data_IF_116045953524
#
_entry.id   IF_116045953524
#
_cell.length_a   1.000
_cell.length_b   1.000
_cell.length_c   1.000
_cell.angle_alpha   90.00
_cell.angle_beta   90.00
_cell.angle_gamma   90.00
#
_symmetry.space_group_name_H-M   'P 1'
#
loop_
_entity.id
_entity.type
_entity.pdbx_description
1 polymer ?
#
# COMPACT_ATOMS: atom_id res chain seq x y z
N UNK A 1 19.78 -6.40 9.03
CA UNK A 1 20.35 -6.99 10.15
C UNK A 1 20.66 -5.59 10.94
N UNK A 2 21.19 -4.29 10.78
CA UNK A 2 21.23 -3.07 11.56
C UNK A 2 19.69 -3.36 12.55
N UNK A 3 18.43 -3.12 11.63
CA UNK A 3 17.12 -2.71 11.79
C UNK A 3 16.45 -3.84 12.95
N UNK A 4 17.33 -4.63 12.38
CA UNK A 4 17.05 -5.66 13.59
C UNK A 4 17.44 -6.08 15.48
N UNK A 5 18.51 -5.63 15.21
CA UNK A 5 19.62 -4.98 16.41
C UNK A 5 18.71 -3.60 17.22
N UNK A 6 18.16 -2.95 16.62
CA UNK A 6 17.42 -1.63 17.69
C UNK A 6 15.69 -1.66 17.62
N UNK A 7 15.17 -2.76 16.35
CA UNK A 7 13.68 -2.27 16.98
C UNK A 7 13.09 -2.72 17.93
N UNK A 8 14.10 -3.39 18.90
CA UNK A 8 13.84 -3.82 20.37
C UNK A 8 14.32 -2.53 21.76
N UNK A 9 15.45 -2.00 21.13
CA UNK A 9 15.77 -1.35 22.48
C UNK A 9 15.05 0.06 22.59
N UNK A 10 13.95 0.04 21.88
CA UNK A 10 13.40 1.49 22.88
C UNK A 10 11.79 0.98 22.90
N UNK A 11 11.13 1.62 23.53
CA UNK A 11 10.00 1.89 24.17
C UNK A 11 8.99 2.33 22.84
N UNK A 12 7.92 1.69 22.82
CA UNK A 12 6.76 1.90 22.13
C UNK A 12 6.36 3.15 21.84
N UNK A 13 6.00 3.58 20.93
CA UNK A 13 6.07 5.30 20.75
C UNK A 13 3.95 5.40 20.92
N UNK A 14 3.63 6.46 20.64
CA UNK A 14 2.11 6.43 21.36
C UNK A 14 1.46 5.73 20.30
N UNK A 15 1.62 6.18 18.86
CA UNK A 15 0.90 5.07 17.88
C UNK A 15 0.86 3.77 17.94
N UNK A 16 2.22 3.25 18.03
CA UNK A 16 2.73 1.70 18.11
C UNK A 16 2.36 1.29 19.12
N UNK A 17 2.19 1.94 20.75
CA UNK A 17 1.12 1.16 21.84
C UNK A 17 -0.32 1.19 21.68
N UNK A 18 -0.87 2.24 20.79
CA UNK A 18 -2.26 2.35 20.58
C UNK A 18 -2.80 1.33 19.42
N UNK A 19 -1.97 0.92 17.98
CA UNK A 19 -2.07 -0.61 17.28
C UNK A 19 -1.72 -1.56 17.89
N UNK A 20 -0.69 -1.88 18.81
CA UNK A 20 -0.81 -2.88 19.92
C UNK A 20 -1.66 -3.09 20.63
N UNK A 21 -2.76 -2.11 20.87
CA UNK A 21 -4.58 -1.96 21.79
C UNK A 21 -4.80 -2.95 20.65
N UNK A 22 -5.00 -2.60 19.59
CA UNK A 22 -6.07 -3.67 18.30
C UNK A 22 -5.60 -4.94 18.17
N UNK A 23 -4.33 -5.35 18.36
CA UNK A 23 -3.93 -6.90 18.28
C UNK A 23 -4.35 -7.40 20.03
N UNK A 24 -4.61 -6.87 20.70
CA UNK A 24 -4.89 -7.45 21.85
C UNK A 24 -6.60 -7.42 21.97
N UNK A 25 -7.30 -6.71 20.68
CA UNK A 25 -8.71 -6.41 21.00
C UNK A 25 -9.06 -6.81 19.33
N UNK A 26 -8.85 -7.58 19.09
CA UNK A 26 -8.97 -7.95 17.38
C UNK A 26 -10.57 -7.91 17.07
N UNK A 27 -10.92 -6.89 16.49
CA UNK A 27 -12.32 -7.00 15.46
C UNK A 27 -11.84 -6.38 13.91
N UNK A 28 -13.23 -6.69 13.68
CA UNK A 28 -13.13 -6.45 12.10
C UNK A 28 -13.29 -5.07 11.63
N UNK A 29 -12.86 -4.05 12.25
CA UNK A 29 -12.98 -2.35 12.29
C UNK A 29 -12.57 -1.82 13.55
N UNK A 30 -12.09 -1.11 13.30
CA UNK A 30 -11.69 0.34 14.09
C UNK A 30 -12.11 1.65 14.17
N UNK A 31 -12.16 2.83 14.76
CA UNK A 31 -12.51 3.97 14.32
C UNK A 31 -12.13 4.62 13.07
N UNK A 32 -10.77 4.76 13.45
CA UNK A 32 -10.02 5.26 12.26
C UNK A 32 -9.15 4.89 10.97
N UNK A 33 -8.83 3.49 11.82
CA UNK A 33 -8.21 2.47 9.99
C UNK A 33 -8.77 0.89 10.30
N UNK A 34 -8.54 0.57 9.41
CA UNK A 34 -8.77 -0.99 8.94
C UNK A 34 -7.87 -2.07 9.99
N UNK A 35 -8.65 -3.50 10.05
CA UNK A 35 -7.85 -4.09 11.12
C UNK A 35 -6.54 -4.84 10.38
N UNK A 36 -6.27 -4.48 9.79
CA UNK A 36 -5.18 -5.44 9.44
C UNK A 36 -4.08 -5.16 9.98
N UNK A 37 -3.33 -3.89 10.66
CA UNK A 37 -2.53 -3.29 11.42
C UNK A 37 -2.64 -4.54 12.78
N UNK A 38 -3.73 -4.63 13.46
CA UNK A 38 -4.47 -5.15 14.70
C UNK A 38 -3.63 -6.29 14.51
N UNK A 39 -4.14 -7.10 13.18
CA UNK A 39 -4.03 -9.00 12.90
C UNK A 39 -2.46 -8.69 12.73
N UNK A 40 -1.60 -7.95 11.78
CA UNK A 40 -0.17 -8.63 11.74
C UNK A 40 0.31 -8.37 12.80
N UNK A 41 0.36 -6.85 13.84
CA UNK A 41 0.84 -6.66 15.18
C UNK A 41 0.85 -8.31 16.12
N UNK A 42 -0.66 -8.67 16.00
CA UNK A 42 -1.08 -10.08 17.12
C UNK A 42 -0.71 -11.12 16.55
N UNK A 43 -0.11 -11.79 15.14
CA UNK A 43 0.55 -12.66 14.30
C UNK A 43 2.25 -12.57 15.02
N UNK A 44 2.43 -11.36 15.14
CA UNK A 44 3.87 -11.61 15.48
C UNK A 44 4.27 -11.32 17.51
N UNK A 45 3.11 -11.12 18.04
CA UNK A 45 3.17 -11.35 19.52
C UNK A 45 2.51 -12.63 19.95
N UNK A 46 1.74 -13.31 19.18
CA UNK A 46 1.39 -14.25 19.86
C UNK A 46 2.06 -15.18 21.09
N UNK A 47 3.30 -15.14 20.94
CA UNK A 47 4.59 -15.71 21.63
C UNK A 47 4.79 -14.78 22.86
N UNK A 48 4.35 -14.27 22.58
CA UNK A 48 5.09 -12.59 23.94
C UNK A 48 4.92 -11.16 23.35
N UNK A 49 4.22 -10.45 23.94
CA UNK A 49 4.28 -8.76 23.56
C UNK A 49 5.40 -8.27 23.78
N UNK A 50 6.18 -7.50 23.13
CA UNK A 50 7.28 -6.63 23.63
C UNK A 50 7.51 -5.62 22.80
N UNK A 51 8.34 -4.58 22.21
CA UNK A 51 8.32 -3.60 21.36
C UNK A 51 9.54 -4.50 20.15
N UNK A 52 10.21 -5.47 20.73
CA UNK A 52 10.69 -6.27 19.29
C UNK A 52 9.64 -6.87 18.38
N UNK A 53 8.56 -7.76 19.44
CA UNK A 53 7.85 -8.88 18.54
C UNK A 53 6.52 -8.06 17.83
N UNK A 54 6.29 -6.44 18.28
CA UNK A 54 5.87 -5.60 17.71
C UNK A 54 6.38 -5.18 16.35
N UNK A 55 7.20 -4.18 16.10
CA UNK A 55 7.54 -3.63 15.10
C UNK A 55 8.61 -4.84 14.47
N UNK A 56 8.37 -6.63 14.69
CA UNK A 56 8.84 -7.15 13.76
C UNK A 56 7.97 -7.97 12.73
N UNK A 57 7.10 -6.98 12.78
CA UNK A 57 5.84 -6.91 11.83
C UNK A 57 6.11 -6.42 10.68
N UNK A 58 6.38 -5.37 10.87
CA UNK A 58 6.75 -4.45 9.82
C UNK A 58 7.85 -4.54 9.34
N UNK A 59 9.18 -4.67 9.92
CA UNK A 59 10.37 -5.28 9.12
C UNK A 59 10.15 -6.28 8.04
N UNK A 60 9.53 -7.40 8.74
CA UNK A 60 9.51 -8.69 8.16
C UNK A 60 8.65 -8.41 6.45
N UNK A 61 7.45 -7.45 6.42
CA UNK A 61 7.23 -6.97 5.05
C UNK A 61 7.83 -6.30 4.45
N UNK A 62 8.59 -5.59 5.09
CA UNK A 62 9.83 -4.32 4.58
C UNK A 62 10.80 -5.42 3.70
N UNK A 63 11.51 -6.50 4.12
CA UNK A 63 12.05 -7.21 4.00
C UNK A 63 11.54 -7.87 2.63
N UNK A 64 10.39 -8.74 3.24
CA UNK A 64 9.67 -9.33 2.11
C UNK A 64 9.28 -7.97 0.35
N UNK A 65 9.10 -6.84 1.00
CA UNK A 65 8.66 -6.31 -0.33
C UNK A 65 10.14 -5.98 -1.11
N UNK A 66 10.97 -5.35 -0.60
CA UNK A 66 12.25 -5.16 -0.98
C UNK A 66 12.98 -6.53 -2.35
N UNK A 67 12.60 -7.92 -1.68
CA UNK A 67 12.74 -9.01 -2.64
C UNK A 67 12.16 -9.69 -3.51
N UNK A 68 10.75 -8.93 -3.04
CA UNK A 68 9.93 -8.78 -4.07
C UNK A 68 10.29 -7.91 -5.44
N UNK A 69 10.10 -6.76 -5.03
CA UNK A 69 11.00 -5.76 -5.93
C UNK A 69 12.19 -6.00 -7.24
N UNK A 70 13.30 -6.49 -6.01
CA UNK A 70 13.91 -7.02 -7.10
C UNK A 70 14.06 -7.98 -7.88
N UNK A 71 12.80 -9.04 -7.32
CA UNK A 71 12.95 -9.94 -8.51
C UNK A 71 11.84 -9.46 -9.51
N UNK A 72 10.90 -8.78 -9.26
CA UNK A 72 10.03 -8.50 -10.17
C UNK A 72 10.72 -7.65 -10.92
N UNK A 73 11.69 -6.50 -10.57
CA UNK A 73 12.43 -5.94 -12.01
C UNK A 73 13.23 -6.06 -12.56
N UNK A 74 13.94 -7.43 -11.99
CA UNK A 74 15.25 -8.48 -12.55
C UNK A 74 14.58 -9.18 -13.82
N UNK A 75 13.00 -9.90 -13.56
CA UNK A 75 12.44 -11.12 -14.46
C UNK A 75 11.54 -10.00 -15.57
N UNK A 76 11.03 -8.71 -15.06
CA UNK A 76 10.33 -8.44 -16.12
C UNK A 76 10.79 -7.04 -16.71
N UNK A 77 12.06 -6.54 -16.40
CA UNK A 77 13.08 -5.02 -17.16
C UNK A 77 14.02 -5.85 -16.96
N UNK A 78 14.97 -5.64 -16.48
CA UNK A 78 16.19 -5.86 -16.31
C UNK A 78 16.86 -6.08 -14.79
N UNK A 79 18.34 -6.46 -14.47
CA UNK A 79 19.18 -6.71 -13.40
C UNK A 79 18.74 -5.75 -12.59
N UNK A 80 19.51 -4.32 -13.21
CA UNK A 80 19.49 -2.94 -12.85
C UNK A 80 18.58 -2.74 -12.46
N UNK A 81 17.40 -3.06 -13.13
CA UNK A 81 16.31 -2.19 -12.56
C UNK A 81 15.19 -2.92 -11.27
N UNK A 82 15.51 -3.88 -10.83
CA UNK A 82 15.66 -4.80 -10.06
C UNK A 82 16.49 -4.28 -8.64
N UNK A 83 17.61 -3.68 -8.95
CA UNK A 83 18.74 -3.20 -8.16
C UNK A 83 17.70 -2.09 -7.52
N UNK A 84 17.68 -0.81 -8.45
CA UNK A 84 16.98 0.68 -8.20
C UNK A 84 15.72 0.03 -7.63
N UNK A 85 14.63 -0.70 -7.91
CA UNK A 85 13.33 -0.95 -7.22
C UNK A 85 13.92 -1.13 -5.39
N UNK A 86 14.82 -2.07 -5.52
CA UNK A 86 14.87 -2.55 -4.13
C UNK A 86 15.71 -1.76 -3.51
N UNK A 87 16.53 -0.64 -3.90
CA UNK A 87 17.59 0.33 -3.03
C UNK A 87 16.75 1.51 -3.05
N UNK A 88 15.53 1.33 -3.95
CA UNK A 88 14.85 3.13 -3.87
C UNK A 88 13.82 2.57 -2.20
N UNK A 89 12.98 1.57 -2.56
CA UNK A 89 12.12 1.39 -1.62
C UNK A 89 13.37 1.16 -0.47
N UNK A 90 14.20 0.76 0.24
CA UNK A 90 15.55 0.83 1.23
C UNK A 90 15.83 1.82 1.57
N UNK A 91 15.83 2.85 0.62
CA UNK A 91 16.83 4.31 0.98
C UNK A 91 16.06 4.90 1.43
N UNK A 92 14.37 4.90 0.90
CA UNK A 92 13.05 6.44 0.89
C UNK A 92 13.21 6.16 2.55
N UNK A 93 13.46 7.52 2.99
CA UNK A 93 12.96 7.78 4.21
C UNK A 93 11.53 7.63 4.94
N UNK A 94 10.50 7.35 4.44
CA UNK A 94 9.01 6.97 4.77
C UNK A 94 9.21 5.39 5.19
N UNK A 95 9.60 4.42 4.17
CA UNK A 95 9.93 3.20 4.27
C UNK A 95 11.01 2.90 5.33
N UNK A 96 11.91 3.73 5.45
CA UNK A 96 13.09 3.35 6.72
C UNK A 96 12.46 3.99 7.80
N UNK A 97 11.36 4.80 8.38
CA UNK A 97 10.81 5.50 9.33
C UNK A 97 9.99 3.74 9.34
N UNK A 98 9.13 3.64 8.53
CA UNK A 98 7.83 2.51 9.03
C UNK A 98 8.66 1.21 9.02
N UNK A 99 9.66 0.76 8.86
CA UNK A 99 10.15 -0.23 8.82
C UNK A 99 10.91 -0.65 10.43
N UNK A 100 10.60 0.73 11.29
CA UNK A 100 11.00 0.82 12.62
C UNK A 100 10.03 0.75 13.33
N UNK A 101 8.93 1.83 12.98
CA UNK A 101 7.81 2.85 13.66
C UNK A 101 6.81 1.66 12.92
N UNK A 102 5.69 0.54 13.57
CA UNK A 102 4.43 -0.03 13.00
C UNK A 102 3.26 1.11 13.17
N UNK A 103 3.01 1.24 11.95
CA UNK A 103 1.62 2.31 11.31
C UNK A 103 0.99 1.27 10.49
N UNK A 104 -0.61 1.77 10.35
CA UNK A 104 -1.26 1.38 9.41
C UNK A 104 -0.95 1.32 7.61
N UNK A 105 0.16 2.21 7.66
CA UNK A 105 1.05 2.58 6.78
C UNK A 105 1.62 1.78 6.02
N UNK A 106 2.36 0.52 7.21
CA UNK A 106 3.39 -0.38 6.55
C UNK A 106 2.26 -1.32 5.56
N UNK A 107 1.53 -2.05 6.11
CA UNK A 107 0.47 -2.85 5.28
C UNK A 107 -0.21 -2.62 4.07
N UNK A 108 -0.65 -0.87 4.55
CA UNK A 108 -1.14 -0.02 3.41
C UNK A 108 -0.18 -0.67 2.39
N UNK A 109 1.35 0.20 2.32
CA UNK A 109 2.03 0.30 1.65
C UNK A 109 2.83 -1.12 1.13
N UNK A 110 2.67 -2.05 2.05
CA UNK A 110 2.94 -3.49 1.07
C UNK A 110 1.99 -4.28 0.43
N UNK A 111 1.15 -4.42 0.77
CA UNK A 111 -0.20 -4.79 -0.08
C UNK A 111 -0.83 -4.35 -1.36
N UNK A 112 -0.99 -2.74 -1.75
CA UNK A 112 -1.05 -1.90 -2.57
C UNK A 112 0.15 -2.11 -3.77
N UNK A 113 1.60 -2.09 -2.89
CA UNK A 113 2.33 -2.50 -4.14
C UNK A 113 2.40 -3.86 -4.67
N UNK A 114 2.34 -5.46 -3.88
CA UNK A 114 1.70 -6.41 -4.29
C UNK A 114 0.67 -6.49 -5.25
N UNK A 115 -0.47 -5.57 -5.13
CA UNK A 115 -1.93 -5.55 -5.87
C UNK A 115 -1.46 -4.78 -7.32
N UNK A 116 -0.39 -3.81 -7.20
CA UNK A 116 -0.24 -3.23 -8.84
C UNK A 116 0.65 -4.28 -9.38
N UNK A 117 1.99 -4.64 -8.70
CA UNK A 117 3.27 -5.81 -9.61
C UNK A 117 1.93 -7.09 -9.96
N UNK A 118 0.86 -7.71 -8.80
CA UNK A 118 -0.05 -8.70 -9.35
C UNK A 118 -0.87 -8.40 -10.82
N UNK A 119 -1.23 -7.19 -10.81
CA UNK A 119 -2.05 -6.69 -11.76
C UNK A 119 -1.67 -6.51 -12.56
N UNK A 120 -0.15 -5.82 -12.64
CA UNK A 120 0.42 -5.94 -13.91
C UNK A 120 0.90 -7.44 -14.70
N UNK A 121 0.96 -8.06 -13.62
CA UNK A 121 1.22 -9.47 -14.01
C UNK A 121 -0.13 -10.20 -14.97
N UNK A 122 -1.24 -9.93 -14.12
CA UNK A 122 -2.47 -10.14 -15.02
C UNK A 122 -2.71 -9.67 -16.39
N UNK A 123 -2.55 -8.25 -16.87
CA UNK A 123 -2.34 -7.36 -17.94
C UNK A 123 -1.53 -7.71 -18.66
N UNK A 124 -0.27 -8.29 -18.38
CA UNK A 124 0.76 -8.66 -19.88
C UNK A 124 1.44 -9.92 -19.30
N UNK A 125 0.97 -10.87 -18.59
CA UNK A 125 1.60 -12.33 -18.40
C UNK A 125 0.38 -13.11 -18.30
N UNK A 126 -0.33 -13.23 -17.72
CA UNK A 126 -1.77 -14.57 -17.93
C UNK A 126 -2.74 -13.79 -16.27
N UNK A 127 -3.99 -13.49 -17.01
CA UNK A 127 -5.00 -13.48 -16.45
C UNK A 127 -5.63 -13.71 -15.05
N UNK A 128 -4.88 -15.23 -14.97
CA UNK A 128 -5.08 -16.18 -13.64
C UNK A 128 -4.27 -14.75 -12.19
N UNK A 129 -3.28 -14.12 -12.52
CA UNK A 129 -2.90 -13.43 -11.44
C UNK A 129 -3.93 -12.14 -11.01
N UNK A 130 -5.37 -11.81 -11.87
CA UNK A 130 -6.12 -11.29 -11.26
C UNK A 130 -6.51 -11.42 -10.24
N UNK A 131 -7.06 -12.61 -10.06
CA UNK A 131 -7.54 -13.17 -8.48
C UNK A 131 -6.39 -12.77 -7.22
N UNK A 132 -4.82 -13.40 -7.08
CA UNK A 132 -4.06 -12.97 -6.68
C UNK A 132 -4.18 -11.09 -6.46
N UNK A 133 -4.09 -10.36 -7.43
CA UNK A 133 -4.16 -8.87 -7.65
C UNK A 133 -5.74 -8.71 -6.35
N UNK A 134 -6.63 -9.19 -6.96
CA UNK A 134 -7.82 -8.84 -6.06
C UNK A 134 -7.65 -9.35 -4.58
N UNK A 135 -6.96 -10.64 -4.05
CA UNK A 135 -6.59 -10.38 -3.03
C UNK A 135 -5.90 -9.29 -2.27
N UNK A 136 -4.68 -9.33 -2.70
CA UNK A 136 -3.59 -7.77 -2.28
C UNK A 136 -4.67 -6.67 -2.36
N UNK A 137 -5.04 -6.58 -2.84
CA UNK A 137 -6.01 -5.06 -3.32
C UNK A 137 -6.95 -4.80 -2.42
N UNK A 138 -8.31 -6.28 -1.69
CA UNK A 138 -8.51 -5.94 -0.39
C UNK A 138 -8.08 -5.97 0.81
N UNK A 139 -7.04 -5.95 1.24
CA UNK A 139 -6.00 -6.13 2.28
C UNK A 139 -5.44 -4.94 2.11
N UNK A 140 -4.84 -4.16 1.05
CA UNK A 140 -4.57 -2.95 0.95
C UNK A 140 -5.69 -2.39 1.62
N UNK A 141 -7.19 -2.37 0.97
CA UNK A 141 -8.37 -1.31 1.37
C UNK A 141 -8.50 -1.38 3.21
N UNK A 142 -8.68 -2.83 3.44
CA UNK A 142 -8.84 -3.24 4.38
C UNK A 142 -7.13 -2.54 5.42
N UNK A 143 -6.33 -2.19 5.43
CA UNK A 143 -4.75 -2.03 5.89
C UNK A 143 -5.65 0.19 6.03
N UNK A 144 -5.81 0.42 5.00
CA UNK A 144 -6.07 1.88 5.32
C UNK A 144 -7.09 2.15 4.01
N UNK A 145 -8.29 3.09 3.91
CA UNK A 145 -8.81 3.31 2.82
C UNK A 145 -8.38 4.11 1.62
N UNK A 146 -7.29 4.74 1.84
CA UNK A 146 -6.62 5.46 1.07
C UNK A 146 -6.04 4.58 -0.08
N UNK A 147 -6.08 3.07 0.26
CA UNK A 147 -5.59 2.31 -1.36
C UNK A 147 -6.60 2.46 -1.99
N UNK A 148 -7.54 3.00 -1.93
CA UNK A 148 -8.26 3.17 -3.18
C UNK A 148 -7.91 4.00 -4.35
N UNK A 149 -7.37 5.22 -4.00
CA UNK A 149 -6.33 6.00 -4.68
C UNK A 149 -5.52 5.38 -5.77
N UNK A 150 -5.12 4.16 -5.64
CA UNK A 150 -4.02 3.33 -6.67
C UNK A 150 -4.98 2.49 -7.09
N UNK A 151 -6.02 2.34 -6.34
CA UNK A 151 -7.39 1.03 -6.66
C UNK A 151 -7.91 1.66 -8.24
N UNK A 152 -8.15 2.75 -7.89
CA UNK A 152 -8.75 3.63 -8.72
C UNK A 152 -7.39 3.61 -10.62
N UNK A 153 -6.71 3.96 -10.13
CA UNK A 153 -5.59 3.62 -11.34
C UNK A 153 -5.61 2.22 -11.32
N UNK A 154 -5.21 1.33 -11.38
CA UNK A 154 -5.31 -0.31 -11.37
C UNK A 154 -6.33 -0.11 -12.16
N UNK A 155 -7.82 0.44 -11.33
CA UNK A 155 -8.85 -0.49 -12.47
C UNK A 155 -8.94 0.12 -13.72
N UNK A 156 -8.60 1.67 -13.89
CA UNK A 156 -9.23 2.64 -15.38
C UNK A 156 -8.29 2.38 -16.13
N UNK A 157 -6.84 1.62 -15.86
CA UNK A 157 -5.95 1.08 -17.24
C UNK A 157 -6.54 0.67 -18.41
N UNK A 158 -7.38 -0.53 -18.19
CA UNK A 158 -7.92 -0.99 -19.16
C UNK A 158 -9.21 -0.01 -19.83
N UNK A 159 -9.49 0.91 -19.56
CA UNK A 159 -10.43 2.09 -19.99
C UNK A 159 -9.62 2.64 -20.96
N UNK A 160 -9.00 3.47 -20.37
CA UNK A 160 -7.99 4.49 -20.63
C UNK A 160 -6.99 3.79 -22.03
N UNK A 161 -6.32 2.43 -21.73
CA UNK A 161 -5.72 1.89 -22.60
C UNK A 161 -6.30 1.11 -23.93
N UNK A 162 -6.11 1.63 -25.13
CA UNK A 162 -6.96 0.84 -26.02
C UNK A 162 -6.88 -0.66 -26.61
N UNK A 163 -5.74 -0.39 -26.12
CA UNK A 163 -4.86 -1.86 -26.31
C UNK A 163 -4.87 -3.10 -25.17
N UNK A 164 -5.79 -2.57 -24.48
CA UNK A 164 -6.19 -3.50 -23.30
C UNK A 164 -7.63 -3.53 -22.44
N UNK A 165 -8.15 -3.21 -23.72
CA UNK A 165 -9.98 -3.32 -23.12
C UNK A 165 -10.33 -4.19 -23.87
N UNK A 166 -9.84 -5.12 -24.26
CA UNK A 166 -10.50 -6.70 -24.15
C UNK A 166 -10.38 -6.98 -22.70
N UNK A 167 -9.75 -6.99 -21.87
CA UNK A 167 -9.95 -7.03 -20.48
C UNK A 167 -10.88 -6.85 -19.87
N UNK A 168 -11.42 -5.77 -20.12
CA UNK A 168 -12.92 -5.46 -19.37
C UNK A 168 -13.80 -6.79 -20.02
N UNK A 169 -13.68 -7.49 -20.99
CA UNK A 169 -15.33 -9.14 -21.35
C UNK A 169 -14.19 -10.11 -20.33
N UNK A 170 -13.33 -9.52 -19.69
CA UNK A 170 -12.71 -10.90 -19.07
C UNK A 170 -12.74 -11.52 -17.19
N UNK A 171 -14.07 -12.07 -16.79
CA UNK A 171 -14.44 -12.38 -15.70
C UNK A 171 -13.78 -12.27 -14.94
N UNK A 172 -12.15 -12.92 -15.36
CA UNK A 172 -11.26 -12.77 -13.71
C UNK A 172 -11.21 -11.61 -13.67
N UNK A 173 -10.92 -10.40 -14.37
CA UNK A 173 -10.97 -9.02 -13.96
C UNK A 173 -12.22 -8.57 -12.84
N UNK A 174 -13.15 -8.97 -13.45
CA UNK A 174 -14.63 -8.54 -12.21
C UNK A 174 -14.39 -9.71 -11.26
N UNK A 175 -13.85 -10.68 -11.19
CA UNK A 175 -13.38 -11.88 -9.94
C UNK A 175 -12.51 -11.45 -9.29
N UNK A 176 -11.13 -10.56 -9.72
CA UNK A 176 -10.55 -9.53 -8.98
C UNK A 176 -11.31 -8.64 -7.97
N UNK A 177 -12.07 -8.12 -8.35
CA UNK A 177 -12.77 -7.10 -7.60
C UNK A 177 -14.04 -7.64 -6.75
N UNK A 178 -14.77 -8.36 -7.03
CA UNK A 178 -15.52 -9.24 -6.38
C UNK A 178 -14.70 -9.73 -5.22
N UNK A 179 -13.42 -10.51 -5.41
CA UNK A 179 -12.25 -10.81 -4.16
C UNK A 179 -11.90 -9.77 -3.04
N UNK A 180 -11.62 -8.20 -3.80
CA UNK A 180 -11.70 -7.49 -2.85
C UNK A 180 -12.47 -7.03 -2.09
N UNK A 181 -13.86 -7.18 -2.50
CA UNK A 181 -15.13 -6.52 -1.73
C UNK A 181 -15.44 -7.79 -0.95
N UNK A 182 -15.24 -8.83 -1.05
CA UNK A 182 -15.56 -9.72 -0.24
C UNK A 182 -15.00 -9.53 1.33
N UNK A 183 -13.11 -9.39 1.01
CA UNK A 183 -12.88 -8.85 2.02
C UNK A 183 -12.90 -7.69 3.02
N UNK A 184 -13.40 -6.74 1.97
CA UNK A 184 -13.73 -5.59 2.90
C UNK A 184 -14.99 -5.68 3.31
N UNK A 185 -16.00 -6.51 3.02
CA UNK A 185 -17.45 -6.57 3.34
C UNK A 185 -17.38 -6.58 5.07
N UNK A 186 -16.63 -7.23 6.19
CA UNK A 186 -16.49 -7.49 6.86
C UNK A 186 -16.17 -6.20 7.88
N UNK A 187 -15.60 -5.53 7.20
CA UNK A 187 -15.09 -4.26 7.57
C UNK A 187 -16.43 -2.97 7.43
N UNK A 188 -17.41 -2.95 6.41
CA UNK A 188 -18.68 -2.39 5.80
C UNK A 188 -19.56 -2.63 6.61
N UNK A 189 -19.87 -3.78 7.54
CA UNK A 189 -20.66 -4.76 8.38
C UNK A 189 -20.59 -4.25 9.87
N UNK A 190 -19.41 -4.21 10.04
CA UNK A 190 -18.84 -3.54 10.99
C UNK A 190 -19.23 -2.07 11.80
N UNK A 191 -18.53 -1.29 10.07
CA UNK A 191 -19.19 0.25 10.49
C UNK A 191 -20.46 0.59 10.58
N UNK A 192 -21.15 -0.54 9.79
CA UNK A 192 -22.92 -0.48 9.65
C UNK A 192 -23.41 -0.38 11.12
N UNK A 193 -22.57 -1.73 11.67
CA UNK A 193 -23.39 -1.89 13.36
C UNK A 193 -22.68 -1.17 14.18
N UNK A 194 -21.39 -0.33 13.89
CA UNK A 194 -21.30 0.60 15.29
C UNK A 194 -21.46 2.21 14.33
N UNK A 195 -22.49 2.32 14.02
CA UNK A 195 -22.98 3.61 13.69
C UNK A 195 -22.21 4.97 13.18
N UNK A 196 -21.70 4.01 11.79
CA UNK A 196 -20.68 4.64 10.99
C UNK A 196 -19.49 5.11 11.34
N UNK A 197 -19.01 4.63 12.50
CA UNK A 197 -17.88 5.08 13.54
C UNK A 197 -16.76 5.80 12.52
N UNK A 198 -16.26 5.23 12.11
CA UNK A 198 -15.16 5.02 10.63
C UNK A 198 -15.36 6.05 9.76
N UNK A 199 -16.90 6.65 9.56
CA UNK A 199 -16.99 7.01 8.52
C UNK A 199 -17.22 8.80 8.98
N UNK A 200 -17.69 8.64 10.10
CA UNK A 200 -18.51 9.91 10.81
C UNK A 200 -16.47 10.49 11.26
N UNK A 201 -15.58 9.62 11.73
CA UNK A 201 -14.35 9.97 12.30
C UNK A 201 -13.58 10.92 10.92
N UNK A 202 -13.36 9.86 9.66
CA UNK A 202 -12.77 10.48 8.51
C UNK A 202 -13.69 11.76 8.04
N UNK A 203 -14.84 11.50 8.23
CA UNK A 203 -15.81 12.80 7.70
C UNK A 203 -15.75 14.25 8.24
N UNK A 204 -15.54 13.88 9.90
CA UNK A 204 -15.01 15.15 10.74
C UNK A 204 -13.75 15.45 10.00
N UNK A 205 -12.78 14.83 10.22
CA UNK A 205 -11.13 15.15 9.66
C UNK A 205 -11.31 15.94 8.17
N UNK A 206 -11.94 15.35 7.41
CA UNK A 206 -11.91 16.40 5.94
C UNK A 206 -12.77 17.37 6.12
N UNK A 207 -14.22 17.62 7.11
CA UNK A 207 -14.83 18.54 7.13
C UNK A 207 -13.99 19.71 7.78
N UNK A 208 -13.04 19.58 9.22
CA UNK A 208 -11.94 20.48 9.79
C UNK A 208 -11.50 21.72 8.77
N UNK A 209 -11.39 21.04 7.34
CA UNK A 209 -11.13 22.04 6.21
C UNK A 209 -9.30 21.89 5.90
N UNK A 210 -8.79 22.45 5.31
CA UNK A 210 -7.31 22.31 4.63
C UNK A 210 -7.23 24.50 4.04
N UNK A 211 -6.18 24.18 5.18
CA UNK A 211 -5.42 25.28 4.32
C UNK A 211 -4.54 25.72 3.28
N UNK A 212 -3.97 26.77 2.70
CA UNK A 212 -2.80 26.37 1.54
C UNK A 212 -1.39 26.09 2.09
N UNK A 213 -1.14 26.59 3.91
CA UNK A 213 -0.19 25.97 4.08
C UNK A 213 -0.03 24.42 4.63
N UNK A 214 -1.29 23.79 4.78
CA UNK A 214 -1.41 22.66 4.87
C UNK A 214 -1.10 21.70 3.19
N UNK A 215 -1.75 22.34 2.05
CA UNK A 215 -1.46 21.89 1.26
C UNK A 215 -0.28 21.87 0.44
N UNK A 216 0.80 23.06 1.09
CA UNK A 216 2.02 23.19 0.86
C UNK A 216 2.85 22.60 1.48
N UNK A 217 2.33 22.40 3.06
CA UNK A 217 3.33 21.15 4.15
C UNK A 217 3.05 19.86 3.25
N UNK A 218 2.03 19.35 2.53
CA UNK A 218 2.02 18.26 2.00
C UNK A 218 2.92 17.85 1.28
N UNK A 219 3.01 18.62 0.08
CA UNK A 219 4.27 18.66 -1.19
C UNK A 219 5.81 18.92 -0.64
N UNK A 220 6.30 19.46 0.49
CA UNK A 220 6.91 19.68 1.38
C UNK A 220 7.59 18.46 1.83
N UNK A 221 6.80 17.67 2.95
CA UNK A 221 6.68 16.32 3.22
C UNK A 221 7.29 15.74 2.06
N UNK A 222 6.02 15.93 1.29
CA UNK A 222 6.59 14.35 0.26
C UNK A 222 8.06 14.41 -0.83
N UNK A 223 8.54 15.68 -0.42
CA UNK A 223 9.35 15.96 -1.39
C UNK A 223 10.49 15.58 -0.23
N UNK A 224 10.61 15.66 1.01
CA UNK A 224 11.50 15.54 1.72
C UNK A 224 11.70 14.76 2.12
N UNK A 225 10.59 13.73 3.00
CA UNK A 225 10.41 11.66 2.54
C UNK A 225 10.88 11.09 1.41
N UNK A 226 10.33 11.61 0.56
CA UNK A 226 10.46 10.53 -1.11
C UNK A 226 12.39 11.04 -1.28
N UNK A 227 12.71 11.92 -0.77
CA UNK A 227 13.82 12.74 -1.11
C UNK A 227 13.46 13.91 -2.77
N UNK A 228 14.70 14.52 -3.61
CA UNK A 228 14.57 14.97 -4.67
C UNK A 228 14.56 14.00 -5.41
N UNK A 229 15.31 13.05 -6.07
CA UNK A 229 15.15 11.73 -6.89
C UNK A 229 13.89 11.05 -6.83
N UNK A 230 13.42 10.42 -6.32
CA UNK A 230 12.03 9.77 -6.32
C UNK A 230 10.98 10.80 -6.38
N UNK A 231 10.82 11.77 -5.90
CA UNK A 231 9.93 12.64 -6.04
C UNK A 231 10.15 13.45 -7.28
N UNK A 232 11.21 13.40 -8.08
CA UNK A 232 11.57 13.53 -9.50
C UNK A 232 10.42 12.95 -10.33
N UNK A 233 10.86 11.14 -9.77
CA UNK A 233 10.79 9.99 -10.52
C UNK A 233 9.15 9.80 -10.61
N UNK A 234 8.72 9.58 -9.42
CA UNK A 234 6.96 9.18 -8.92
C UNK A 234 6.12 10.55 -9.19
N UNK A 235 6.49 11.95 -9.09
CA UNK A 235 5.62 13.20 -9.56
C UNK A 235 5.98 13.54 -10.43
N UNK A 236 7.05 14.17 -10.33
CA UNK A 236 7.00 14.98 -11.94
C UNK A 236 7.46 14.37 -13.45
N UNK A 237 7.75 13.72 -13.29
CA UNK A 237 8.13 12.34 -14.51
C UNK A 237 7.26 11.94 -14.90
N UNK A 238 5.81 11.38 -14.05
CA UNK A 238 4.79 11.02 -15.00
C UNK A 238 3.70 11.79 -15.42
N UNK A 239 3.53 12.89 -14.43
CA UNK A 239 3.30 13.89 -15.05
C UNK A 239 3.47 14.68 -16.11
N UNK A 240 5.25 14.69 -16.61
CA UNK A 240 5.46 15.28 -18.17
C UNK A 240 5.14 14.02 -18.72
N UNK A 241 5.23 12.77 -18.71
CA UNK A 241 5.31 11.78 -19.13
C UNK A 241 3.45 11.47 -20.13
N UNK A 242 2.38 11.90 -19.42
CA UNK A 242 0.98 12.10 -19.37
C UNK A 242 0.58 12.70 -20.85
N UNK A 243 1.65 14.17 -21.76
CA UNK A 243 1.52 14.57 -23.09
C UNK A 243 1.82 14.16 -23.76
N UNK A 244 2.84 12.48 -23.64
CA UNK A 244 2.93 11.98 -24.56
C UNK A 244 2.83 10.14 -24.43
N UNK A 245 1.66 10.22 -23.67
CA UNK A 245 1.62 8.46 -23.10
C UNK A 245 1.46 7.53 -24.81
N UNK A 246 1.19 8.21 -25.46
CA UNK A 246 1.15 7.39 -27.15
C UNK A 246 2.28 6.78 -27.76
N UNK A 247 3.36 7.41 -26.98
CA UNK A 247 4.83 7.30 -27.31
C UNK A 247 5.53 6.27 -26.51
N UNK A 248 4.75 5.89 -25.59
CA UNK A 248 5.70 5.53 -24.21
C UNK A 248 5.20 3.75 -24.39
N UNK A 249 6.09 2.69 -24.46
CA UNK A 249 5.86 1.15 -23.94
C UNK A 249 4.40 1.22 -22.65
N UNK A 250 3.69 0.42 -23.24
CA UNK A 250 2.14 0.38 -22.41
C UNK A 250 2.45 -0.27 -21.19
N UNK A 251 3.45 -0.85 -20.85
CA UNK A 251 4.01 -1.61 -19.47
C UNK A 251 4.39 -0.37 -18.49
N UNK A 252 5.10 0.64 -18.95
CA UNK A 252 5.31 1.77 -18.44
C UNK A 252 4.14 2.50 -18.28
N UNK A 253 3.21 3.11 -19.45
CA UNK A 253 2.20 3.39 -19.19
C UNK A 253 1.22 3.25 -18.14
N UNK A 254 1.19 1.42 -17.58
CA UNK A 254 0.24 1.24 -16.11
C UNK A 254 1.15 1.64 -14.90
N UNK A 255 2.12 2.20 -14.93
CA UNK A 255 2.78 2.42 -13.53
C UNK A 255 2.99 4.07 -13.52
N UNK A 256 2.42 4.50 -14.91
CA UNK A 256 2.21 6.44 -15.30
C UNK A 256 0.40 6.35 -14.59
N UNK A 257 -0.49 5.86 -15.10
CA UNK A 257 -1.98 5.90 -14.47
C UNK A 257 -2.37 5.58 -13.15
#
# INVERSE_FOLDING_TARGET
ILRLLFIGNTLLIDDEAYYAMYARHLSWGYIDHGPVIGYLIYLFTIFGENSFTVRLSALVLLIILTVVLYNFGKQYFNKNTGIIMSLGISANMLFHTNSVVVTPDVPLAFFTIMAILYYYKAYFIHGKYFYIGGLFLGLAILSKVSALFPAIGIILFPFINSAKRHILFDLRFYGSLLIALILFMPFIIWNLQNDLAFVRYQGAHITEGGSWSDFTGLWAGLFVTAGPILFYYSVVKPFLLIKNMKSIKIEIQYFVI
#
